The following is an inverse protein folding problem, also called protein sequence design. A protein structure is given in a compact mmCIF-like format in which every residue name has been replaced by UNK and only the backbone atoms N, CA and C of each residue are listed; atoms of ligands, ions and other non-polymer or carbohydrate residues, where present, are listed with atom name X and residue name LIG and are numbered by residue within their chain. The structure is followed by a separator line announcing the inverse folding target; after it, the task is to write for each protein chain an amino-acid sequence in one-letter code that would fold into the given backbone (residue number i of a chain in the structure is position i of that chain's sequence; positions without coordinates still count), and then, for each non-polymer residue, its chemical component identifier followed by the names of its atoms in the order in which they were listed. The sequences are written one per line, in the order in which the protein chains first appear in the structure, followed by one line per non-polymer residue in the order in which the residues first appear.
data_IF_564047554711
#
_entry.id   IF_564047554711
#
_cell.length_a   1.000
_cell.length_b   1.000
_cell.length_c   1.000
_cell.angle_alpha   90.00
_cell.angle_beta   90.00
_cell.angle_gamma   90.00
#
_symmetry.space_group_name_H-M   'P 1'
#
loop_
_entity.id
_entity.type
_entity.pdbx_description
1 polymer ?
#
# COMPACT_ATOMS: atom_id res chain seq x y z
N UNK A 1 4.59 14.26 24.09
CA UNK A 1 4.65 14.03 22.62
C UNK A 1 6.22 14.70 22.49
N UNK A 2 6.93 13.22 21.70
CA UNK A 2 8.71 13.88 22.06
C UNK A 2 9.01 13.77 20.06
N UNK A 3 9.27 14.54 19.72
CA UNK A 3 9.91 14.92 18.39
C UNK A 3 11.65 14.21 18.28
N UNK A 4 11.71 13.58 17.52
CA UNK A 4 13.12 12.77 17.71
C UNK A 4 13.45 12.82 16.54
N UNK A 5 14.71 13.05 16.11
CA UNK A 5 15.63 13.41 15.08
C UNK A 5 17.13 12.04 14.85
N UNK A 6 17.66 11.74 13.91
CA UNK A 6 18.67 10.77 13.77
C UNK A 6 19.77 11.77 14.52
N UNK A 7 21.09 11.10 14.83
CA UNK A 7 22.42 11.58 14.92
C UNK A 7 22.87 12.31 13.12
N UNK A 8 23.96 13.10 13.39
CA UNK A 8 24.76 13.03 12.43
C UNK A 8 25.12 11.92 11.89
N UNK A 9 25.45 12.22 10.57
CA UNK A 9 25.79 10.30 9.82
C UNK A 9 24.97 9.70 9.92
N UNK A 10 23.34 9.67 10.14
CA UNK A 10 22.15 8.82 9.99
C UNK A 10 21.30 9.52 9.37
N UNK A 11 20.68 8.57 8.63
CA UNK A 11 19.22 9.15 7.63
C UNK A 11 18.29 8.09 8.22
N UNK A 12 16.93 8.91 8.02
CA UNK A 12 15.90 8.71 9.18
C UNK A 12 14.93 7.94 7.95
N UNK A 13 14.42 6.40 7.98
CA UNK A 13 14.06 5.98 7.41
C UNK A 13 12.73 5.19 8.04
N UNK A 14 12.09 6.32 9.19
CA UNK A 14 11.09 6.01 9.80
C UNK A 14 10.13 5.82 8.64
N UNK A 15 8.94 4.79 8.31
CA UNK A 15 7.59 4.89 7.34
C UNK A 15 6.82 5.88 7.87
N UNK A 16 6.70 6.37 8.85
CA UNK A 16 5.74 7.95 9.26
C UNK A 16 6.76 9.19 9.10
N UNK A 17 7.55 9.28 8.99
CA UNK A 17 8.66 10.56 8.72
C UNK A 17 7.75 11.80 9.43
N UNK A 18 6.64 12.43 8.96
CA UNK A 18 6.02 13.46 9.13
C UNK A 18 5.42 13.31 10.48
N UNK A 19 5.10 12.02 11.37
CA UNK A 19 4.24 12.08 12.67
C UNK A 19 5.11 11.26 13.80
N UNK A 20 6.17 10.58 13.04
CA UNK A 20 6.87 10.29 13.94
C UNK A 20 8.58 10.00 13.43
N UNK A 21 9.20 11.33 13.48
CA UNK A 21 10.53 11.22 12.68
C UNK A 21 11.49 10.83 13.98
N UNK A 22 12.83 10.50 13.46
CA UNK A 22 13.77 9.45 14.18
C UNK A 22 13.87 8.57 15.19
N UNK A 23 12.68 7.28 14.38
CA UNK A 23 12.49 6.62 15.01
C UNK A 23 12.91 4.74 14.33
N UNK A 24 13.97 5.56 13.29
CA UNK A 24 14.63 3.98 12.37
C UNK A 24 15.47 4.68 11.91
N UNK A 25 16.75 5.09 12.29
CA UNK A 25 17.74 5.48 12.23
C UNK A 25 18.41 4.81 11.01
N UNK A 26 18.96 4.34 10.32
CA UNK A 26 20.16 3.69 9.90
C UNK A 26 21.44 4.81 9.05
N UNK A 27 22.63 4.25 9.72
CA UNK A 27 23.88 5.07 9.11
C UNK A 27 23.86 5.16 7.55
N UNK A 28 24.53 6.72 7.19
CA UNK A 28 23.83 7.11 6.35
C UNK A 28 25.21 7.02 4.71
N UNK A 29 25.61 5.71 4.73
CA UNK A 29 26.47 5.57 4.06
C UNK A 29 26.37 6.94 2.66
N UNK A 30 27.91 6.52 2.33
CA UNK A 30 27.65 7.66 1.00
C UNK A 30 28.41 6.75 -0.19
N UNK A 31 27.74 6.31 -0.80
CA UNK A 31 28.22 5.30 -2.23
C UNK A 31 28.79 5.65 -2.84
N UNK A 32 29.13 7.14 -2.92
CA UNK A 32 29.68 7.72 -4.12
C UNK A 32 31.74 7.74 -3.98
N UNK A 33 31.66 7.64 -3.01
CA UNK A 33 33.06 7.59 -2.41
C UNK A 33 33.81 6.25 -2.80
N UNK A 34 32.69 5.38 -2.84
CA UNK A 34 33.81 4.30 -3.40
C UNK A 34 32.79 3.41 -4.54
N UNK A 35 33.48 3.15 -5.25
CA UNK A 35 32.96 2.63 -6.71
C UNK A 35 32.98 1.59 -6.66
N UNK A 36 32.96 0.60 -5.39
CA UNK A 36 32.14 -0.65 -5.61
C UNK A 36 30.99 -0.70 -4.12
N UNK A 37 30.51 0.58 -4.44
CA UNK A 37 29.48 0.62 -3.55
C UNK A 37 28.01 1.31 -4.05
N UNK A 38 28.67 1.69 -5.45
CA UNK A 38 27.49 2.54 -6.71
C UNK A 38 27.49 1.48 -7.74
N UNK A 39 26.84 1.70 -8.54
CA UNK A 39 25.91 1.24 -9.79
C UNK A 39 26.65 2.28 -10.76
N UNK A 40 27.05 3.43 -10.45
CA UNK A 40 26.87 4.62 -11.40
C UNK A 40 28.13 4.48 -13.32
N UNK A 41 27.30 4.33 -13.81
CA UNK A 41 28.36 4.89 -15.09
C UNK A 41 29.42 5.69 -14.64
N UNK A 42 31.03 5.37 -15.26
CA UNK A 42 31.89 5.82 -15.01
C UNK A 42 31.75 7.68 -15.94
N UNK A 43 31.06 7.58 -16.58
CA UNK A 43 30.85 9.04 -17.04
C UNK A 43 29.47 9.58 -16.45
N UNK A 44 29.01 8.91 -15.45
CA UNK A 44 28.02 9.67 -14.79
C UNK A 44 28.19 10.81 -13.46
N UNK A 45 27.82 11.14 -13.21
CA UNK A 45 27.79 12.49 -12.07
C UNK A 45 27.05 11.37 -10.86
N UNK A 46 27.99 11.29 -9.92
CA UNK A 46 27.27 10.26 -8.84
C UNK A 46 27.01 11.61 -7.62
N UNK A 47 25.32 11.48 -7.22
CA UNK A 47 25.32 11.91 -6.05
C UNK A 47 24.52 11.51 -5.33
N UNK A 48 24.85 11.72 -3.95
CA UNK A 48 24.53 11.25 -2.52
C UNK A 48 23.23 11.02 -2.21
N UNK A 49 22.24 9.79 -2.65
CA UNK A 49 21.03 9.82 -2.26
C UNK A 49 20.64 9.96 -1.00
N UNK A 50 20.00 11.01 -0.56
CA UNK A 50 19.65 11.30 1.02
C UNK A 50 18.27 10.32 0.72
N UNK A 51 18.72 8.78 1.17
CA UNK A 51 18.02 7.93 1.81
C UNK A 51 16.19 7.47 1.73
N UNK A 52 15.72 7.10 0.85
CA UNK A 52 14.61 7.23 0.91
C UNK A 52 13.25 6.91 -0.25
N UNK A 53 14.31 6.44 -1.65
CA UNK A 53 13.54 5.71 -2.09
C UNK A 53 14.93 4.94 -3.20
N UNK A 54 15.30 4.09 -2.88
CA UNK A 54 15.96 2.94 -3.21
C UNK A 54 14.80 2.38 -4.26
N UNK A 55 14.95 2.53 -5.15
CA UNK A 55 13.62 1.51 -5.91
C UNK A 55 13.88 -0.21 -6.80
N UNK A 56 14.84 -0.18 -6.59
CA UNK A 56 15.68 -1.57 -6.59
C UNK A 56 15.12 -2.62 -6.00
N UNK A 57 14.81 -3.60 -6.70
CA UNK A 57 14.28 -5.14 -6.13
C UNK A 57 14.68 -6.87 -6.66
N UNK A 58 14.50 -7.48 -5.48
CA UNK A 58 15.28 -8.71 -6.35
C UNK A 58 13.28 -9.53 -6.90
N UNK A 59 13.65 -9.90 -8.01
CA UNK A 59 12.11 -10.75 -8.62
C UNK A 59 12.22 -11.95 -7.77
N UNK A 60 12.83 -12.85 -7.28
CA UNK A 60 12.84 -13.79 -6.22
C UNK A 60 12.18 -13.85 -4.93
N UNK A 61 12.58 -12.13 -4.41
CA UNK A 61 12.68 -11.91 -2.56
C UNK A 61 11.71 -10.05 -3.15
N UNK A 62 10.63 -9.85 -3.66
CA UNK A 62 10.45 -8.71 -3.71
C UNK A 62 10.27 -8.09 -2.70
N UNK A 63 10.95 -6.68 -2.34
CA UNK A 63 10.61 -5.82 -0.73
C UNK A 63 10.33 -4.51 -1.42
N UNK A 64 9.08 -4.66 -2.11
CA UNK A 64 8.58 -3.46 -2.47
C UNK A 64 7.42 -2.57 -1.61
N UNK A 65 6.77 -1.24 -1.60
CA UNK A 65 6.25 -0.80 -0.84
C UNK A 65 4.80 -1.30 -0.41
N UNK A 66 3.71 -0.86 -0.36
CA UNK A 66 2.35 -1.42 -0.31
C UNK A 66 1.71 -1.28 -1.75
N UNK A 67 1.24 -2.01 -2.31
CA UNK A 67 0.25 -1.72 -3.79
C UNK A 67 1.83 -1.33 -5.07
N UNK A 68 2.92 -1.96 -4.52
CA UNK A 68 4.06 -2.07 -5.63
C UNK A 68 3.96 -3.65 -6.38
N UNK A 69 4.28 -3.48 -7.61
CA UNK A 69 4.96 -5.01 -7.88
C UNK A 69 6.36 -4.50 -8.61
N UNK A 70 7.65 -5.70 -7.82
CA UNK A 70 8.64 -6.02 -8.69
C UNK A 70 8.61 -6.10 -9.90
N UNK A 71 9.08 -4.99 -11.06
CA UNK A 71 9.35 -5.13 -12.56
C UNK A 71 10.83 -4.43 -13.26
N UNK A 72 10.90 -4.97 -14.55
CA UNK A 72 12.02 -4.53 -15.27
C UNK A 72 11.18 -3.54 -16.31
N UNK A 73 9.89 -3.08 -16.45
CA UNK A 73 9.49 -2.59 -17.40
C UNK A 73 9.10 -1.40 -18.01
N UNK A 74 10.01 0.01 -16.66
CA UNK A 74 11.10 0.85 -16.59
C UNK A 74 12.22 1.10 -17.26
N UNK A 75 12.92 0.11 -17.09
CA UNK A 75 14.65 0.11 -17.00
C UNK A 75 14.77 -1.53 -17.50
N UNK A 76 15.44 -1.51 -18.65
CA UNK A 76 15.09 -2.56 -18.90
C UNK A 76 16.73 -3.68 -18.78
N UNK A 77 16.32 -4.70 -17.89
CA UNK A 77 17.72 -5.12 -16.89
C UNK A 77 17.65 -4.50 -15.31
N UNK A 78 17.20 -3.79 -14.84
CA UNK A 78 17.22 -3.37 -13.40
C UNK A 78 15.55 -3.22 -13.19
N UNK A 79 15.25 -4.42 -12.15
CA UNK A 79 14.06 -4.34 -11.30
C UNK A 79 14.26 -3.68 -10.36
N UNK A 80 12.99 -2.78 -10.96
CA UNK A 80 12.77 -1.56 -9.61
C UNK A 80 11.07 -2.09 -9.05
N UNK A 81 11.10 -1.19 -8.36
CA UNK A 81 9.14 -1.38 -7.64
C UNK A 81 8.29 -0.23 -8.22
N UNK A 82 7.42 -1.20 -8.78
CA UNK A 82 6.43 -0.37 -9.26
C UNK A 82 5.16 0.03 -9.16
N UNK A 83 4.16 0.95 -9.41
CA UNK A 83 3.33 0.49 -9.05
C UNK A 83 1.92 -0.34 -9.54
N UNK A 84 1.39 -1.22 -8.76
CA UNK A 84 1.15 -2.51 -9.67
C UNK A 84 -0.68 -2.33 -10.11
N UNK A 85 -0.08 -2.81 -11.03
CA UNK A 85 -1.49 -2.39 -12.24
C UNK A 85 -3.10 -2.07 -11.21
N UNK A 86 -3.75 -0.86 -11.83
CA UNK A 86 -4.65 -0.02 -11.58
C UNK A 86 -4.38 0.98 -10.43
N UNK A 87 -3.13 0.70 -9.76
CA UNK A 87 -2.33 1.79 -8.76
C UNK A 87 -1.77 2.62 -9.44
N UNK A 88 -1.89 3.56 -8.70
CA UNK A 88 -0.93 5.40 -9.23
C UNK A 88 -0.17 5.70 -8.09
N UNK A 89 0.98 6.53 -8.10
CA UNK A 89 1.93 7.51 -7.31
C UNK A 89 1.28 8.24 -7.45
N UNK A 90 1.31 8.64 -5.61
CA UNK A 90 0.77 10.09 -4.98
C UNK A 90 1.84 11.17 -4.64
N UNK A 91 1.59 12.61 -4.81
CA UNK A 91 2.35 13.08 -4.53
C UNK A 91 3.18 12.66 -3.03
N UNK A 92 2.78 12.37 -2.06
CA UNK A 92 3.79 11.40 -0.92
C UNK A 92 4.31 9.93 -0.97
N UNK A 93 4.58 10.04 -2.53
CA UNK A 93 5.12 8.53 -2.82
C UNK A 93 4.65 7.17 -2.65
N UNK A 94 3.37 7.32 -2.16
CA UNK A 94 3.00 6.00 -1.98
C UNK A 94 2.33 5.54 -3.52
N UNK A 95 2.21 4.27 -3.69
CA UNK A 95 1.22 3.49 -4.65
C UNK A 95 -0.30 3.27 -3.87
N UNK A 96 -1.49 3.92 -4.56
CA UNK A 96 -2.78 3.31 -4.30
C UNK A 96 -3.87 3.31 -5.65
N UNK A 97 -5.05 2.74 -4.88
CA UNK A 97 -5.78 2.26 -6.22
C UNK A 97 -6.79 3.35 -6.15
N UNK A 98 -6.78 4.57 -7.33
CA UNK A 98 -7.57 5.41 -7.80
C UNK A 98 -9.42 4.33 -7.75
N UNK A 99 -9.42 3.46 -8.18
CA UNK A 99 -10.88 2.45 -8.10
C UNK A 99 -10.75 1.27 -8.08
N UNK A 100 -10.73 0.77 -6.96
CA UNK A 100 -10.21 -0.65 -5.97
C UNK A 100 -11.58 -1.39 -6.45
N UNK A 101 -12.59 -1.08 -6.90
CA UNK A 101 -13.90 -1.96 -7.69
C UNK A 101 -14.07 -2.04 -8.61
N UNK A 102 -12.83 -1.65 -9.43
CA UNK A 102 -13.01 -1.72 -10.85
C UNK A 102 -12.00 -2.67 -11.72
N UNK A 103 -11.00 -3.33 -10.62
CA UNK A 103 -10.49 -4.41 -10.92
C UNK A 103 -11.42 -6.04 -10.17
N UNK A 104 -10.12 -7.16 -9.57
CA UNK A 104 -11.11 -7.86 -9.38
C UNK A 104 -11.04 -7.46 -7.76
N UNK A 105 -12.34 -8.14 -6.99
CA UNK A 105 -12.22 -7.52 -5.57
C UNK A 105 -13.05 -9.19 -4.95
N UNK A 106 -12.71 -9.10 -3.56
CA UNK A 106 -13.09 -10.25 -2.87
C UNK A 106 -15.05 -10.08 -2.00
N UNK A 107 -15.77 -8.95 -2.75
CA UNK A 107 -17.00 -9.22 -2.81
C UNK A 107 -17.39 -10.23 -2.56
N UNK A 108 -18.28 -10.27 -1.77
CA UNK A 108 -20.04 -11.40 -2.33
C UNK A 108 -20.66 -11.00 -3.38
N UNK A 109 -20.86 -11.89 -4.61
CA UNK A 109 -21.23 -11.09 -5.51
C UNK A 109 -23.27 -10.55 -5.90
N UNK A 110 -23.38 -10.95 -4.14
CA UNK A 110 -24.65 -9.98 -3.93
C UNK A 110 -24.01 -8.81 -3.11
N UNK A 111 -23.15 -8.34 -3.25
CA UNK A 111 -22.87 -7.40 -2.62
C UNK A 111 -22.80 -6.11 -3.84
N UNK A 112 -22.64 -5.15 -3.21
CA UNK A 112 -21.96 -3.46 -4.13
C UNK A 112 -20.47 -3.73 -3.47
N UNK A 113 -19.44 -2.94 -4.31
CA UNK A 113 -18.11 -2.57 -4.23
C UNK A 113 -18.26 -1.01 -4.19
N UNK A 114 -17.85 -0.52 -2.82
CA UNK A 114 -17.95 0.84 -2.68
C UNK A 114 -16.08 1.33 -2.57
N UNK A 115 -15.79 2.22 -3.03
CA UNK A 115 -14.37 2.66 -3.63
C UNK A 115 -14.04 3.40 -1.99
N UNK A 116 -12.90 3.31 -1.17
CA UNK A 116 -13.00 3.92 -0.17
C UNK A 116 -11.14 4.57 -0.60
N UNK A 117 -10.46 5.25 0.77
CA UNK A 117 -9.34 6.01 0.16
C UNK A 117 -8.24 4.45 0.52
N UNK A 118 -7.28 4.63 -0.33
CA UNK A 118 -6.16 3.02 -0.09
C UNK A 118 -7.26 1.58 -0.13
N UNK A 119 -8.43 1.68 -0.67
CA UNK A 119 -9.35 0.55 -0.13
C UNK A 119 -10.77 0.03 -1.08
N UNK A 120 -11.23 -0.57 -0.59
CA UNK A 120 -12.68 -0.57 -0.85
C UNK A 120 -13.78 -1.19 0.02
N UNK A 121 -14.73 -1.24 0.05
CA UNK A 121 -15.74 -1.63 0.94
C UNK A 121 -16.73 -2.64 0.24
N UNK A 122 -17.62 -2.87 1.10
CA UNK A 122 -18.02 -4.29 0.36
C UNK A 122 -19.70 -4.07 1.41
N UNK A 123 -20.52 -4.14 0.44
CA UNK A 123 -21.54 -3.89 1.34
C UNK A 123 -22.99 -4.87 0.99
N UNK A 124 -23.74 -5.74 1.58
CA UNK A 124 -24.90 -6.57 1.24
C UNK A 124 -26.22 -5.42 0.22
N UNK A 125 -26.34 -5.96 -1.08
CA UNK A 125 -27.31 -5.26 -1.44
C UNK A 125 -28.82 -5.61 -0.87
N UNK A 126 -29.97 -4.60 -0.84
CA UNK A 126 -31.23 -4.32 -0.18
C UNK A 126 -31.78 -6.02 -0.19
N UNK A 127 -32.53 -6.69 0.90
CA UNK A 127 -33.08 -8.27 0.84
C UNK A 127 -31.62 -9.26 1.39
N UNK A 128 -30.68 -9.04 1.30
CA UNK A 128 -29.94 -9.97 2.21
C UNK A 128 -28.87 -9.15 3.38
N UNK A 129 -28.72 -10.07 4.73
CA UNK A 129 -27.82 -10.08 5.44
C UNK A 129 -26.32 -10.29 5.47
N UNK A 130 -25.70 -9.62 6.07
CA UNK A 130 -24.11 -10.10 6.11
C UNK A 130 -23.71 -11.15 7.22
N UNK A 131 -23.23 -11.98 6.30
CA UNK A 131 -22.75 -13.34 7.77
C UNK A 131 -20.74 -13.47 7.31
N UNK A 132 -20.60 -12.59 6.88
CA UNK A 132 -19.05 -12.45 7.08
C UNK A 132 -18.63 -13.34 8.31
N UNK A 133 -17.24 -13.31 8.50
CA UNK A 133 -16.56 -14.07 9.40
C UNK A 133 -16.07 -12.44 10.09
N UNK A 134 -15.83 -11.59 9.79
CA UNK A 134 -15.65 -10.28 10.51
C UNK A 134 -16.15 -9.60 9.71
N UNK A 135 -17.26 -8.99 10.16
CA UNK A 135 -18.02 -7.71 9.77
C UNK A 135 -17.51 -6.21 10.15
N UNK A 136 -17.27 -6.05 10.64
CA UNK A 136 -16.33 -4.95 11.20
C UNK A 136 -15.21 -4.54 10.13
N UNK A 137 -14.53 -5.77 10.04
CA UNK A 137 -12.95 -5.12 8.94
C UNK A 137 -13.10 -5.62 7.64
N UNK A 138 -14.12 -6.36 7.43
CA UNK A 138 -14.31 -7.33 5.97
C UNK A 138 -16.17 -7.49 5.53
N UNK A 139 -16.49 -6.42 6.09
CA UNK A 139 -17.97 -6.72 5.91
C UNK A 139 -18.63 -7.09 4.49
N UNK A 140 -19.54 -7.82 3.70
CA UNK A 140 -20.13 -7.89 2.58
C UNK A 140 -18.98 -8.67 1.95
N UNK A 141 -18.30 -9.79 2.58
CA UNK A 141 -17.97 -10.93 1.94
C UNK A 141 -18.72 -12.04 1.57
N UNK A 142 -19.71 -12.54 2.59
CA UNK A 142 -20.89 -13.30 2.29
C UNK A 142 -22.22 -13.04 2.49
N UNK A 143 -22.75 -13.02 1.90
CA UNK A 143 -24.30 -12.03 1.40
C UNK A 143 -25.39 -13.45 1.91
N UNK A 144 -25.77 -13.51 2.23
CA UNK A 144 -26.71 -14.57 2.39
C UNK A 144 -28.55 -13.87 2.63
N UNK A 145 -29.36 -14.28 1.21
CA UNK A 145 -30.26 -13.59 1.06
C UNK A 145 -31.79 -13.76 2.42
N UNK A 146 -32.27 -12.61 2.77
CA UNK A 146 -33.59 -12.45 3.89
C UNK A 146 -34.38 -12.31 2.53
N UNK A 147 -35.40 -13.30 2.63
CA UNK A 147 -36.61 -14.00 2.30
C UNK A 147 -36.99 -12.65 3.32
N UNK A 148 -38.70 -12.31 3.07
CA UNK A 148 -39.18 -11.35 4.01
C UNK A 148 -39.73 -12.48 4.93
N UNK A 149 -39.02 -11.82 6.26
CA UNK A 149 -40.13 -12.81 7.37
C UNK A 149 -41.27 -12.50 7.68
N UNK A 150 -42.40 -13.13 7.26
CA UNK A 150 -43.26 -13.22 7.72
C UNK A 150 -43.82 -12.99 8.99
N UNK A 151 -43.76 -12.04 10.02
CA UNK A 151 -44.09 -11.59 11.06
C UNK A 151 -42.38 -12.20 12.36
N UNK A 152 -42.46 -11.08 12.80
CA UNK A 152 -41.76 -11.20 13.97
C UNK A 152 -40.01 -10.37 13.54
N UNK A 153 -39.83 -9.83 13.82
CA UNK A 153 -38.68 -9.00 14.11
C UNK A 153 -39.06 -7.81 15.39
N UNK A 154 -38.83 -8.10 16.40
CA UNK A 154 -38.39 -6.67 17.81
C UNK A 154 -37.23 -6.76 17.15
N UNK A 155 -36.36 -5.64 16.54
CA UNK A 155 -36.69 -3.99 17.01
C UNK A 155 -35.99 -3.51 15.91
N UNK A 156 -36.62 -2.11 15.11
CA UNK A 156 -36.94 -0.90 16.35
C UNK A 156 -37.55 0.21 15.23
N UNK A 157 -38.58 0.56 15.33
CA UNK A 157 -38.29 2.33 15.06
C UNK A 157 -38.35 2.75 13.59
N UNK A 158 -39.53 3.84 13.51
CA UNK A 158 -40.39 4.54 14.79
C UNK A 158 -41.91 4.48 13.88
#
# INVERSE_FOLDING_TARGET
LSICRCRPGYADISSSFERLPGRHCIEAVNECRDSALNDCSENAICEDAKEGNLDSCDPKKPKCGSNEVCSDRKARGQFICECAENAFRFKDGTCRFYAACVGENDCDKNAVCANAFDTYKCQCRPGYIDISPDPERKPGRVCKECWFFPENLQIFQN
#
